data_IF_333290785665
#
_entry.id   IF_333290785665
#
_cell.length_a   1.000
_cell.length_b   1.000
_cell.length_c   1.000
_cell.angle_alpha   90.00
_cell.angle_beta   90.00
_cell.angle_gamma   90.00
#
_symmetry.space_group_name_H-M   'P 1'
#
loop_
_entity.id
_entity.type
_entity.pdbx_description
1 polymer ?
#
# COMPACT_ATOMS: atom_id res chain seq x y z
N UNK A 1 -19.21 13.27 -1.89
CA UNK A 1 -18.56 14.82 -2.10
C UNK A 1 -17.68 15.03 -0.63
N UNK A 2 -18.35 15.10 0.27
CA UNK A 2 -18.00 15.29 1.66
C UNK A 2 -17.14 14.48 2.42
N UNK A 3 -17.59 12.97 2.02
CA UNK A 3 -16.31 11.71 2.72
C UNK A 3 -14.99 12.55 1.57
N UNK A 4 -15.11 12.41 0.18
CA UNK A 4 -14.02 12.44 -0.68
C UNK A 4 -13.16 13.33 0.15
N UNK A 5 -13.45 14.70 0.21
CA UNK A 5 -12.57 16.01 1.19
C UNK A 5 -11.96 15.37 2.07
N UNK A 6 -12.68 14.50 3.58
CA UNK A 6 -12.23 14.09 4.73
C UNK A 6 -11.11 13.10 4.42
N UNK A 7 -11.15 12.35 3.70
CA UNK A 7 -10.50 11.29 3.46
C UNK A 7 -9.37 11.65 3.29
N UNK A 8 -9.20 12.64 1.66
CA UNK A 8 -7.97 13.84 1.30
C UNK A 8 -7.27 13.94 1.93
N UNK A 9 -8.04 15.03 3.25
CA UNK A 9 -7.33 15.29 4.00
C UNK A 9 -6.95 14.60 5.04
N UNK A 10 -7.13 13.47 5.40
CA UNK A 10 -6.93 12.25 6.22
C UNK A 10 -5.68 12.55 5.78
N UNK A 11 -5.72 11.57 4.68
CA UNK A 11 -4.49 11.11 3.79
C UNK A 11 -2.91 12.04 3.96
N UNK A 12 -3.78 13.32 3.61
CA UNK A 12 -2.19 14.34 3.54
C UNK A 12 -1.53 14.74 4.90
N UNK A 13 -2.72 14.45 5.73
CA UNK A 13 -2.15 14.88 7.18
C UNK A 13 -1.12 13.43 7.84
N UNK A 14 -1.74 12.14 7.30
CA UNK A 14 -0.96 10.93 7.55
C UNK A 14 0.77 11.37 6.99
N UNK A 15 0.33 11.62 5.68
CA UNK A 15 1.77 11.48 5.05
C UNK A 15 2.63 12.34 5.52
N UNK A 16 2.08 13.35 5.91
CA UNK A 16 2.79 14.40 6.80
C UNK A 16 3.21 13.88 7.67
N UNK A 17 2.42 13.20 8.80
CA UNK A 17 3.35 13.07 9.42
C UNK A 17 4.18 12.03 9.57
N UNK A 18 4.13 11.10 8.27
CA UNK A 18 5.06 9.94 8.21
C UNK A 18 6.27 10.47 7.23
N UNK A 19 6.27 11.07 6.60
CA UNK A 19 7.02 11.72 5.96
C UNK A 19 7.93 12.81 6.39
N UNK A 20 7.52 13.77 7.13
CA UNK A 20 7.92 14.19 7.96
C UNK A 20 8.13 14.85 9.35
N UNK A 21 7.66 14.32 10.38
CA UNK A 21 7.17 14.27 11.69
C UNK A 21 8.06 12.69 12.13
N UNK A 22 7.80 11.94 11.32
CA UNK A 22 8.35 10.56 11.82
C UNK A 22 10.40 10.36 11.06
N UNK A 23 10.77 10.23 11.74
CA UNK A 23 12.41 10.14 11.78
C UNK A 23 12.33 8.70 10.67
N UNK A 24 12.23 8.57 9.01
CA UNK A 24 12.80 7.45 8.46
C UNK A 24 14.39 7.23 9.17
N UNK A 25 14.75 6.20 9.69
CA UNK A 25 16.12 5.35 9.78
C UNK A 25 16.31 5.09 8.44
N UNK A 26 17.27 4.85 7.75
CA UNK A 26 18.51 4.38 7.24
C UNK A 26 18.50 3.04 7.70
N UNK A 27 18.11 1.83 6.93
CA UNK A 27 18.59 0.54 7.56
C UNK A 27 20.13 0.13 7.15
N UNK A 28 20.52 -0.66 8.30
CA UNK A 28 22.24 -0.87 7.95
C UNK A 28 22.54 -0.94 6.59
N UNK A 29 21.62 -2.07 5.94
CA UNK A 29 21.66 -2.59 4.62
C UNK A 29 21.10 -1.55 3.41
N UNK A 30 21.03 -0.22 4.13
CA UNK A 30 20.73 0.76 2.51
C UNK A 30 21.57 2.29 3.02
N UNK A 31 22.43 2.29 2.41
CA UNK A 31 23.09 3.45 2.96
C UNK A 31 22.18 4.32 1.90
N UNK A 32 21.12 4.78 2.71
CA UNK A 32 20.55 5.66 1.76
C UNK A 32 21.44 7.41 2.12
N UNK A 33 21.99 7.66 0.94
CA UNK A 33 22.45 9.56 0.93
C UNK A 33 21.35 10.21 1.22
N UNK A 34 21.45 10.99 2.70
CA UNK A 34 20.31 11.50 3.32
C UNK A 34 19.85 13.10 1.89
N UNK A 35 19.17 13.45 2.31
CA UNK A 35 18.28 14.19 1.39
C UNK A 35 17.67 14.01 0.01
N UNK A 36 16.98 13.01 0.00
CA UNK A 36 15.77 13.43 -1.34
C UNK A 36 14.51 13.66 -0.79
N UNK A 37 13.92 14.85 -0.39
CA UNK A 37 12.72 14.65 -0.60
C UNK A 37 12.17 14.95 -1.59
N UNK A 38 10.68 13.68 -1.56
CA UNK A 38 10.45 13.62 -3.01
C UNK A 38 9.05 14.90 -3.18
N UNK A 39 9.26 15.94 -3.70
CA UNK A 39 8.37 16.75 -3.91
C UNK A 39 6.83 15.88 -4.39
N UNK A 40 5.58 16.81 -4.29
CA UNK A 40 4.37 16.03 -4.88
C UNK A 40 4.53 16.64 -6.61
N UNK A 41 4.14 15.48 -7.03
CA UNK A 41 3.67 15.43 -8.27
C UNK A 41 2.73 15.64 -8.88
N UNK A 42 2.16 15.93 -10.26
CA UNK A 42 0.98 16.34 -10.49
C UNK A 42 0.71 14.54 -10.39
N UNK A 43 0.75 13.50 -10.96
CA UNK A 43 0.51 12.41 -11.16
C UNK A 43 0.18 11.95 -9.43
N UNK A 44 1.11 12.09 -8.57
CA UNK A 44 0.69 11.61 -6.58
C UNK A 44 -0.49 12.03 -6.62
N UNK A 45 -0.95 13.57 -6.75
CA UNK A 45 -1.96 14.20 -6.16
C UNK A 45 -3.40 13.75 -7.35
N UNK A 46 -3.32 13.63 -8.46
CA UNK A 46 -4.16 13.12 -9.41
C UNK A 46 -5.06 11.70 -9.06
N UNK A 47 -3.51 10.83 -8.28
CA UNK A 47 -3.63 9.62 -8.41
C UNK A 47 -4.20 9.36 -6.18
N UNK A 48 -4.16 10.39 -5.35
CA UNK A 48 -4.61 10.23 -4.48
C UNK A 48 -6.10 10.73 -4.61
N UNK A 49 -6.58 11.48 -5.33
CA UNK A 49 -8.01 12.50 -5.63
C UNK A 49 -8.81 11.08 -5.93
N UNK A 50 -8.00 10.52 -6.96
CA UNK A 50 -8.75 9.51 -7.94
C UNK A 50 -9.10 8.13 -7.15
N UNK A 51 -8.15 7.83 -6.21
CA UNK A 51 -8.61 6.97 -5.39
C UNK A 51 -9.56 7.07 -4.43
N UNK A 52 -9.16 8.30 -4.16
CA UNK A 52 -10.84 9.11 -3.22
C UNK A 52 -11.64 8.97 -3.55
N UNK A 53 -12.16 9.43 -5.12
CA UNK A 53 -13.20 9.53 -5.70
C UNK A 53 -13.80 8.36 -5.62
N UNK A 54 -13.04 6.91 -6.03
CA UNK A 54 -13.41 6.23 -6.00
C UNK A 54 -14.00 5.32 -5.35
N UNK A 55 -13.66 5.56 -4.08
CA UNK A 55 -13.98 5.74 -2.34
C UNK A 55 -15.00 5.95 -2.76
N UNK A 56 -16.07 7.25 -2.54
CA UNK A 56 -16.91 7.88 -2.23
C UNK A 56 -18.15 7.28 -3.03
N UNK A 57 -17.91 6.74 -4.41
CA UNK A 57 -18.92 5.76 -5.05
C UNK A 57 -19.12 4.24 -4.56
N UNK A 58 -18.25 3.76 -3.77
CA UNK A 58 -18.07 2.24 -3.15
C UNK A 58 -18.76 1.94 -2.20
N UNK A 59 -19.15 3.01 -1.50
CA UNK A 59 -19.53 3.26 -0.04
C UNK A 59 -21.33 2.88 -0.42
N UNK A 60 -21.99 2.26 -0.84
CA UNK A 60 -23.32 1.98 -1.03
C UNK A 60 -24.07 0.71 -1.10
N UNK A 61 -22.67 -0.32 -0.76
CA UNK A 61 -22.94 -2.17 -0.66
C UNK A 61 -23.79 -2.36 0.54
N UNK A 62 -24.89 -3.21 0.26
CA UNK A 62 -25.65 -3.53 1.17
C UNK A 62 -24.92 -5.22 1.95
N UNK A 63 -25.24 -4.57 3.31
CA UNK A 63 -24.79 -5.72 4.00
C UNK A 63 -25.24 -5.70 5.68
N UNK A 64 -25.40 -6.59 6.02
CA UNK A 64 -25.61 -6.48 7.54
C UNK A 64 -24.57 -6.67 8.18
N UNK A 65 -25.25 -5.85 9.78
CA UNK A 65 -24.64 -5.40 10.47
C UNK A 65 -23.62 -7.07 11.09
N UNK A 66 -24.41 -7.73 11.93
CA UNK A 66 -24.13 -9.06 12.09
C UNK A 66 -23.14 -9.91 11.64
N UNK A 67 -22.43 -9.74 10.67
CA UNK A 67 -21.30 -10.87 10.39
C UNK A 67 -20.27 -9.48 9.57
N UNK A 68 -20.18 -8.23 9.81
CA UNK A 68 -19.10 -7.41 9.25
C UNK A 68 -17.52 -7.50 9.44
N UNK A 69 -17.76 -7.76 11.08
CA UNK A 69 -16.33 -7.95 11.82
C UNK A 69 -15.66 -9.30 11.21
N UNK A 70 -15.78 -10.60 10.43
CA UNK A 70 -15.64 -11.86 10.32
C UNK A 70 -15.40 -11.36 8.52
N UNK A 71 -16.03 -10.50 7.75
CA UNK A 71 -16.24 -10.51 6.59
C UNK A 71 -14.83 -9.21 6.23
N UNK A 72 -14.41 -7.88 7.36
CA UNK A 72 -13.65 -7.85 7.34
C UNK A 72 -12.26 -8.47 7.42
N UNK A 73 -12.35 -9.50 8.49
CA UNK A 73 -10.81 -9.62 8.72
C UNK A 73 -10.94 -11.18 7.52
N UNK A 74 -11.50 -11.75 6.51
CA UNK A 74 -11.89 -12.05 5.64
C UNK A 74 -11.00 -11.39 4.68
N UNK A 75 -11.06 -10.07 4.11
CA UNK A 75 -10.89 -9.56 3.38
C UNK A 75 -9.21 -9.37 3.32
N UNK A 76 -8.02 -9.58 4.12
CA UNK A 76 -7.04 -9.00 4.09
C UNK A 76 -6.58 -10.28 3.93
N UNK A 77 -6.65 -11.46 3.95
CA UNK A 77 -5.82 -12.71 3.27
C UNK A 77 -6.50 -12.71 2.03
N UNK A 78 -7.17 -12.44 1.01
CA UNK A 78 -7.89 -12.55 0.13
C UNK A 78 -7.15 -10.96 -0.41
N UNK A 79 -7.14 -9.71 -0.20
CA UNK A 79 -6.48 -8.62 -0.35
C UNK A 79 -4.78 -8.98 -0.35
N UNK A 80 -4.08 -10.00 0.40
CA UNK A 80 -3.22 -10.19 0.26
C UNK A 80 -2.49 -11.19 -0.95
N UNK A 81 -3.11 -12.46 -0.89
CA UNK A 81 -3.11 -13.04 -2.37
C UNK A 81 -3.15 -11.99 -3.35
N UNK A 82 -4.40 -12.01 -3.79
CA UNK A 82 -4.18 -10.42 -5.14
C UNK A 82 -3.28 -9.83 -5.39
N UNK A 83 -2.95 -8.66 -4.29
CA UNK A 83 -1.73 -8.24 -4.55
C UNK A 83 -0.64 -8.57 -4.88
N UNK A 84 -0.01 -9.82 -4.45
CA UNK A 84 0.84 -10.91 -4.43
C UNK A 84 1.36 -11.21 -5.96
N UNK A 85 0.42 -11.66 -6.25
CA UNK A 85 -0.01 -12.39 -7.91
C UNK A 85 0.23 -11.29 -8.98
N UNK A 86 -0.63 -9.98 -8.41
CA UNK A 86 -0.65 -8.88 -9.63
C UNK A 86 0.51 -8.35 -9.95
N UNK A 87 0.96 -7.97 -8.35
CA UNK A 87 2.38 -7.47 -8.18
C UNK A 87 3.61 -8.30 -8.92
N UNK A 88 3.85 -9.71 -8.53
CA UNK A 88 4.48 -10.53 -9.34
C UNK A 88 4.58 -10.48 -10.80
N UNK A 89 3.21 -10.65 -11.26
CA UNK A 89 3.09 -10.29 -13.01
C UNK A 89 3.36 -8.84 -13.00
N UNK A 90 3.24 -8.29 -12.68
CA UNK A 90 3.69 -6.52 -12.92
C UNK A 90 5.28 -6.18 -13.27
N UNK A 91 6.14 -7.09 -12.78
CA UNK A 91 7.54 -7.84 -12.79
C UNK A 91 7.85 -8.56 -14.01
N UNK A 92 6.98 -9.47 -14.00
CA UNK A 92 7.44 -10.57 -14.75
C UNK A 92 7.13 -10.33 -16.06
N UNK A 93 5.89 -9.16 -16.65
CA UNK A 93 5.86 -9.04 -17.97
C UNK A 93 6.76 -7.20 -18.32
N UNK A 94 7.87 -7.97 -18.94
CA UNK A 94 8.76 -6.90 -19.33
C UNK A 94 8.91 -5.27 -20.05
N UNK A 95 7.16 -5.56 -20.78
CA UNK A 95 6.89 -4.54 -21.58
C UNK A 95 6.19 -3.81 -20.56
N UNK A 96 5.39 -4.13 -19.48
CA UNK A 96 4.44 -3.86 -18.64
C UNK A 96 4.78 -3.63 -17.16
N UNK A 97 6.28 -4.05 -17.04
CA UNK A 97 6.76 -3.54 -16.01
C UNK A 97 7.80 -1.79 -16.60
N UNK A 98 8.08 -2.20 -17.79
CA UNK A 98 8.99 -0.62 -17.78
C UNK A 98 8.20 0.55 -18.13
N UNK A 99 6.84 0.23 -18.63
CA UNK A 99 5.90 0.99 -18.84
C UNK A 99 4.62 1.61 -18.04
N UNK A 100 4.25 0.64 -16.83
CA UNK A 100 3.72 1.09 -15.93
C UNK A 100 4.58 1.16 -14.59
N UNK A 101 5.07 -0.22 -14.06
CA UNK A 101 5.41 -0.46 -13.24
C UNK A 101 6.74 0.08 -12.69
N UNK A 102 7.50 0.17 -13.16
CA UNK A 102 8.79 0.82 -12.93
C UNK A 102 8.39 2.93 -12.64
N UNK A 103 7.36 2.82 -12.90
CA UNK A 103 6.85 4.29 -12.78
C UNK A 103 6.90 4.47 -10.80
N UNK A 104 6.68 3.52 -10.02
CA UNK A 104 6.22 3.00 -9.19
C UNK A 104 7.82 3.02 -8.45
N UNK A 105 8.46 2.23 -9.03
CA UNK A 105 9.60 1.81 -8.66
C UNK A 105 10.78 3.14 -8.90
N UNK A 106 10.63 4.52 -8.90
CA UNK A 106 11.20 5.46 -9.51
C UNK A 106 11.69 5.85 -8.23
N UNK A 107 11.35 5.60 -6.90
CA UNK A 107 11.58 5.89 -5.45
C UNK A 107 11.72 4.42 -4.74
N UNK A 108 13.32 4.69 -4.26
CA UNK A 108 13.74 3.28 -3.18
C UNK A 108 13.84 3.91 -2.17
N UNK A 109 13.90 5.02 -1.97
CA UNK A 109 13.88 5.96 -0.16
C UNK A 109 12.42 5.55 0.25
N UNK A 110 12.64 5.45 1.44
CA UNK A 110 11.30 5.14 2.58
C UNK A 110 10.45 6.70 2.57
N UNK A 111 9.67 6.43 2.01
CA UNK A 111 8.75 8.13 1.93
C UNK A 111 6.87 7.12 1.58
N UNK A 112 5.78 7.39 2.27
CA UNK A 112 4.27 6.86 2.61
C UNK A 112 3.94 7.62 1.60
N UNK A 113 4.09 8.79 0.79
CA UNK A 113 3.81 9.70 -0.51
C UNK A 113 4.30 8.55 -1.86
N UNK A 114 5.52 7.73 -2.03
CA UNK A 114 5.34 6.82 -2.52
C UNK A 114 4.48 5.89 -3.18
N UNK A 115 3.75 5.51 -2.21
CA UNK A 115 2.01 5.06 -2.68
C UNK A 115 1.36 5.41 -3.99
N UNK A 116 1.41 6.63 -3.94
CA UNK A 116 0.60 7.04 -4.82
C UNK A 116 1.38 7.58 -5.85
N UNK A 117 2.89 7.54 -6.34
CA UNK A 117 3.74 7.78 -7.31
C UNK A 117 3.33 6.43 -8.45
N UNK A 118 2.07 6.34 -8.78
CA UNK A 118 2.48 4.95 -9.77
C UNK A 118 1.35 5.41 -10.85
N UNK A 119 2.06 4.47 -11.96
CA UNK A 119 1.52 4.73 -13.67
C UNK A 119 -0.64 4.49 -13.45
N UNK A 120 -1.04 5.55 -13.38
CA UNK A 120 -2.57 5.32 -13.29
C UNK A 120 -3.42 4.20 -13.67
N UNK A 121 -3.09 3.29 -14.49
CA UNK A 121 -3.27 1.82 -14.74
C UNK A 121 -2.99 0.79 -13.16
N UNK A 122 -1.29 0.79 -12.53
CA UNK A 122 -1.11 0.30 -11.59
C UNK A 122 -2.30 1.31 -11.00
N UNK A 123 -2.05 1.99 -10.31
CA UNK A 123 -3.26 2.63 -8.87
C UNK A 123 -4.08 1.75 -9.06
N UNK A 124 -5.04 1.64 -10.32
CA UNK A 124 -6.01 0.47 -10.58
C UNK A 124 -5.97 -0.53 -10.23
N UNK A 125 -5.25 -1.11 -10.70
CA UNK A 125 -4.67 -2.50 -10.77
C UNK A 125 -4.38 -3.29 -9.61
N UNK A 126 -3.25 -2.68 -9.25
CA UNK A 126 -2.55 -2.94 -7.66
C UNK A 126 -3.16 -2.40 -6.58
N UNK A 127 -3.34 -1.21 -6.25
CA UNK A 127 -3.78 -0.85 -5.13
C UNK A 127 -5.17 -0.43 -4.81
N UNK A 128 -5.89 -0.06 -5.33
CA UNK A 128 -7.81 -0.31 -5.74
C UNK A 128 -8.48 -1.36 -6.12
N UNK A 129 -7.99 -2.39 -6.92
CA UNK A 129 -8.33 -3.65 -7.24
C UNK A 129 -8.93 -4.37 -5.80
N UNK A 130 -7.21 -5.11 -5.60
CA UNK A 130 -7.00 -5.70 -4.89
C UNK A 130 -7.63 -5.66 -3.27
N UNK A 131 -7.89 -4.28 -2.96
CA UNK A 131 -8.81 -3.85 -1.51
C UNK A 131 -10.62 -4.05 -2.11
N UNK A 132 -10.86 -3.63 -3.35
CA UNK A 132 -12.46 -3.41 -3.06
C UNK A 132 -13.22 -4.96 -3.55
N UNK A 133 -12.24 -5.64 -4.47
CA UNK A 133 -12.91 -6.77 -4.92
C UNK A 133 -13.05 -7.89 -4.16
N UNK A 134 -12.05 -8.00 -2.63
CA UNK A 134 -12.75 -8.41 -0.96
C UNK A 134 -13.65 -7.82 -0.67
N UNK A 135 -14.02 -6.48 -1.14
CA UNK A 135 -15.39 -5.43 0.06
C UNK A 135 -16.41 -6.07 -0.51
N UNK A 136 -16.37 -6.38 -2.04
CA UNK A 136 -17.25 -6.80 -2.98
C UNK A 136 -18.17 -8.15 -2.77
N UNK A 137 -16.81 -9.26 -2.38
CA UNK A 137 -16.69 -10.49 -2.52
C UNK A 137 -17.57 -10.63 -1.09
N UNK A 138 -16.59 -10.35 0.09
CA UNK A 138 -17.37 -10.67 1.42
C UNK A 138 -18.35 -9.55 1.96
N UNK A 139 -19.01 -8.75 0.89
CA UNK A 139 -20.20 -8.35 0.80
C UNK A 139 -20.29 -6.98 2.28
N UNK A 140 -19.02 -6.21 2.42
CA UNK A 140 -18.99 -5.63 3.91
C UNK A 140 -20.00 -4.38 3.46
N UNK A 141 -21.02 -4.05 4.40
CA UNK A 141 -21.43 -3.15 4.78
C UNK A 141 -20.54 -1.50 4.62
N UNK A 142 -21.05 -0.29 4.41
CA UNK A 142 -20.59 0.53 4.20
C UNK A 142 -19.79 1.25 5.43
N UNK A 143 -19.92 0.89 6.69
CA UNK A 143 -19.19 1.48 7.90
C UNK A 143 -17.50 0.71 7.82
N UNK A 144 -17.92 -0.55 7.41
CA UNK A 144 -16.98 -1.76 7.64
C UNK A 144 -16.29 -1.60 6.33
N UNK A 145 -16.72 -1.60 5.38
CA UNK A 145 -16.07 -1.38 4.30
C UNK A 145 -14.93 0.00 4.49
N UNK A 146 -15.53 0.91 4.68
CA UNK A 146 -15.06 2.40 5.10
C UNK A 146 -13.59 2.07 5.85
N UNK A 147 -13.94 1.10 7.42
CA UNK A 147 -12.63 0.90 8.25
C UNK A 147 -11.61 -0.04 7.63
N UNK A 148 -12.34 -1.01 6.22
CA UNK A 148 -11.18 -1.85 5.57
C UNK A 148 -10.50 -0.36 4.92
N UNK A 149 -11.05 0.24 3.72
CA UNK A 149 -10.07 1.02 2.64
C UNK A 149 -9.69 1.60 3.93
N UNK A 150 -9.56 2.15 4.84
CA UNK A 150 -8.80 3.10 5.60
C UNK A 150 -7.49 2.17 6.31
N UNK A 151 -7.65 0.82 6.77
CA UNK A 151 -6.99 0.13 6.90
C UNK A 151 -5.75 -0.39 6.46
N UNK A 152 -6.20 -0.43 4.91
CA UNK A 152 -5.58 -0.88 3.50
C UNK A 152 -4.31 0.35 3.08
N UNK A 153 -5.05 1.56 3.22
CA UNK A 153 -4.62 2.77 2.97
C UNK A 153 -3.30 3.11 3.81
N UNK A 154 -3.66 2.96 5.05
CA UNK A 154 -2.38 2.76 6.48
C UNK A 154 -1.28 1.66 6.29
N UNK A 155 -1.69 0.80 5.99
CA UNK A 155 -0.85 0.16 5.56
C UNK A 155 -0.05 -0.18 4.28
N UNK A 156 -0.46 0.45 3.24
CA UNK A 156 0.46 0.89 1.85
C UNK A 156 1.56 2.19 2.57
N UNK A 157 1.09 2.84 2.97
CA UNK A 157 1.63 4.39 3.66
C UNK A 157 2.66 3.30 4.80
N UNK A 158 2.34 2.39 5.54
CA UNK A 158 3.16 2.06 6.25
C UNK A 158 4.11 0.85 6.09
N UNK A 159 4.07 0.58 4.51
CA UNK A 159 4.85 -0.75 4.15
C UNK A 159 5.50 0.25 3.34
N UNK A 160 5.80 1.75 3.25
CA UNK A 160 6.86 1.95 2.23
C UNK A 160 7.24 3.38 2.61
N UNK A 161 7.57 3.06 4.45
CA UNK A 161 8.64 3.69 5.15
C UNK A 161 9.13 3.00 5.85
N UNK A 162 10.52 2.78 6.54
CA UNK A 162 11.15 2.26 7.13
C UNK A 162 11.24 3.04 8.66
N UNK A 163 10.49 2.97 9.49
CA UNK A 163 10.52 2.35 10.93
C UNK A 163 10.70 1.48 11.77
N UNK A 164 12.20 1.52 11.77
CA UNK A 164 12.60 0.80 12.86
C UNK A 164 12.35 1.04 14.12
N UNK A 165 11.32 0.56 14.78
CA UNK A 165 11.50 0.79 16.24
C UNK A 165 11.92 -0.68 17.77
N UNK A 166 13.19 -0.75 17.76
CA UNK A 166 13.54 -1.63 18.36
C UNK A 166 13.17 -2.11 19.18
N UNK A 167 12.18 -1.05 20.51
CA UNK A 167 11.41 -1.42 21.94
C UNK A 167 9.90 -1.85 21.77
N UNK A 168 9.39 -1.40 20.67
CA UNK A 168 8.09 -1.88 20.85
C UNK A 168 8.30 -3.60 20.23
N UNK A 169 7.46 -3.72 20.89
CA UNK A 169 7.07 -5.39 21.03
C UNK A 169 6.40 -6.33 19.18
N UNK A 170 5.82 -4.96 19.32
CA UNK A 170 5.05 -5.30 17.87
C UNK A 170 5.50 -4.70 16.83
N UNK A 171 6.59 -4.18 16.48
CA UNK A 171 7.37 -3.07 15.68
C UNK A 171 7.83 -4.20 14.75
N UNK A 172 8.12 -5.28 14.57
CA UNK A 172 8.22 -6.14 13.44
C UNK A 172 7.50 -6.68 12.56
N UNK A 173 6.39 -6.60 13.17
CA UNK A 173 4.95 -6.57 12.56
C UNK A 173 4.35 -5.82 11.78
N UNK A 174 4.47 -4.43 11.91
CA UNK A 174 4.31 -3.04 11.40
C UNK A 174 5.26 -2.77 10.38
N UNK A 175 6.30 -2.50 11.09
CA UNK A 175 7.48 -1.25 10.51
C UNK A 175 8.43 -2.38 10.15
N UNK A 176 9.17 -3.12 9.33
CA UNK A 176 9.61 -3.80 8.72
C UNK A 176 10.19 -3.16 6.82
N UNK A 177 11.61 -3.25 6.75
CA UNK A 177 11.88 -3.24 5.58
C UNK A 177 11.15 -3.85 4.39
N UNK A 178 10.64 -4.83 4.25
CA UNK A 178 10.13 -5.73 3.87
C UNK A 178 9.90 -5.36 2.35
N UNK A 179 9.05 -4.61 2.16
CA UNK A 179 8.26 -3.37 0.99
C UNK A 179 9.42 -2.77 0.55
N UNK A 180 10.26 -2.15 0.96
CA UNK A 180 11.16 -1.22 1.17
C UNK A 180 12.39 -2.09 0.08
N UNK A 181 12.48 -2.92 0.86
CA UNK A 181 13.50 -3.89 -0.02
C UNK A 181 13.01 -4.38 -1.41
N UNK A 182 12.09 -4.98 -1.12
CA UNK A 182 11.25 -4.80 -2.88
C UNK A 182 11.85 -3.62 -3.49
N UNK A 183 11.81 -2.68 -3.37
CA UNK A 183 11.87 -1.08 -4.72
C UNK A 183 13.34 -1.19 -4.88
N UNK A 184 13.81 -1.79 -4.44
CA UNK A 184 15.97 -2.11 -4.17
C UNK A 184 16.06 -2.99 -5.31
N UNK A 185 15.77 -4.20 -4.76
CA UNK A 185 16.10 -5.69 -5.39
C UNK A 185 15.43 -5.75 -6.76
N UNK A 186 13.91 -5.66 -6.90
CA UNK A 186 12.97 -5.65 -7.67
C UNK A 186 12.66 -6.99 -7.83
N UNK A 187 13.24 -8.06 -7.76
CA UNK A 187 12.76 -9.52 -7.91
C UNK A 187 12.56 -10.37 -6.61
N UNK A 188 12.42 -9.55 -5.58
CA UNK A 188 12.10 -10.39 -4.19
C UNK A 188 10.86 -9.59 -3.50
N UNK A 189 10.49 -10.41 -2.67
CA UNK A 189 9.52 -9.53 -1.70
C UNK A 189 8.15 -8.97 -2.57
N UNK A 190 6.93 -9.64 -3.08
CA UNK A 190 6.14 -8.91 -4.07
C UNK A 190 4.62 -8.81 -3.01
N UNK A 191 5.37 -9.49 -1.92
CA UNK A 191 3.83 -9.05 -0.88
C UNK A 191 4.02 -7.41 -0.97
N UNK A 192 2.44 -6.63 -0.19
CA UNK A 192 3.20 -6.11 0.58
C UNK A 192 3.50 -5.66 2.18
N UNK A 193 3.07 -6.40 2.74
CA UNK A 193 3.42 -6.14 4.30
C UNK A 193 3.68 -8.05 4.97
N UNK A 194 2.75 -9.00 4.10
CA UNK A 194 3.04 -10.12 4.20
C UNK A 194 4.06 -10.98 3.30
N UNK A 195 4.37 -12.41 4.02
CA UNK A 195 5.78 -12.56 3.78
C UNK A 195 5.57 -14.01 3.39
N UNK A 196 4.23 -14.50 3.51
CA UNK A 196 3.96 -15.81 3.56
C UNK A 196 3.96 -16.68 2.38
N UNK A 197 3.24 -15.69 0.96
CA UNK A 197 3.64 -16.10 -0.11
C UNK A 197 4.94 -15.94 -0.52
N UNK A 198 5.58 -15.18 -0.43
CA UNK A 198 7.10 -14.91 -0.92
C UNK A 198 7.99 -16.20 -0.24
N UNK A 199 7.66 -16.17 0.75
CA UNK A 199 8.17 -17.69 1.34
C UNK A 199 8.09 -18.71 0.00
N UNK A 200 6.56 -18.68 0.14
CA UNK A 200 6.56 -20.47 -0.60
C UNK A 200 6.75 -20.41 -1.92
N UNK A 201 6.76 -18.91 -2.76
CA UNK A 201 7.36 -18.97 -4.11
C UNK A 201 8.80 -18.88 -4.38
N UNK A 202 9.53 -18.90 -2.84
CA UNK A 202 10.92 -19.05 -3.04
C UNK A 202 11.55 -17.10 -3.75
N UNK A 203 10.03 -16.39 -3.47
CA UNK A 203 10.46 -15.21 -3.81
C UNK A 203 10.86 -14.09 -2.70
N UNK A 204 10.89 -14.82 -0.96
CA UNK A 204 11.56 -14.21 -0.02
C UNK A 204 12.69 -13.64 -0.84
N UNK A 205 13.58 -12.46 0.00
CA UNK A 205 14.43 -11.84 0.21
C UNK A 205 15.31 -12.13 1.26
N UNK A 206 16.60 -12.53 1.40
CA UNK A 206 17.78 -13.25 2.22
C UNK A 206 17.58 -11.99 3.05
N UNK A 207 18.07 -12.50 4.49
CA UNK A 207 18.16 -11.38 5.67
C UNK A 207 19.56 -10.79 5.26
#
# INVERSE_FOLDING_TARGET
MLWFLLFTAFDVALITLLDVVIPQRANKYLTFHHNKYIPWTPLMVFNMCYTNLLFDWTVDIYGDQETAWWQFLACTPITSVMFYFIHRELHRTPIVYRQIHSVHHQFSHPQAKVVYQAHVLEQFILNILPVYVPIMIMGLNTAWATAYVTFAHINGFLAHINWYYPQAVWAPLVFDDFHLKHHVDRQVNFGLSDRHLDYYANTLASP
#
